data_IF_278277573878
#
_entry.id   IF_278277573878
#
_cell.length_a   1.000
_cell.length_b   1.000
_cell.length_c   1.000
_cell.angle_alpha   90.00
_cell.angle_beta   90.00
_cell.angle_gamma   90.00
#
_symmetry.space_group_name_H-M   'P 1'
#
loop_
_entity.id
_entity.type
_entity.pdbx_description
1 polymer ?
#
# COMPACT_ATOMS: atom_id res chain seq x y z
N UNK A 1 -7.69 4.68 28.39
CA UNK A 1 -6.88 5.33 27.62
C UNK A 1 -6.71 6.67 28.06
N UNK A 2 -5.37 6.95 28.41
CA UNK A 2 -5.30 8.66 28.69
C UNK A 2 -5.01 8.96 27.27
N UNK A 3 -5.04 10.31 27.67
CA UNK A 3 -5.12 11.53 25.94
C UNK A 3 -3.90 11.45 25.30
N UNK A 4 -2.98 11.43 26.05
CA UNK A 4 -1.31 11.28 25.40
C UNK A 4 -1.55 10.09 24.20
N UNK A 5 -1.53 8.69 25.24
CA UNK A 5 -1.69 7.47 24.46
C UNK A 5 -2.74 7.68 22.91
N UNK A 6 -4.01 8.26 23.35
CA UNK A 6 -5.08 8.37 22.64
C UNK A 6 -4.35 9.47 21.30
N UNK A 7 -3.65 10.53 21.31
CA UNK A 7 -3.13 11.21 20.53
C UNK A 7 -2.08 10.85 19.62
N UNK A 8 -1.20 9.65 20.39
CA UNK A 8 -0.13 9.11 19.74
C UNK A 8 -0.56 7.86 18.80
N UNK A 9 -1.78 7.43 19.16
CA UNK A 9 -2.62 6.95 18.26
C UNK A 9 -3.38 7.44 16.95
N UNK A 10 -3.59 8.33 17.26
CA UNK A 10 -3.81 9.35 16.21
C UNK A 10 -3.28 9.86 15.41
N UNK A 11 -2.21 10.07 15.98
CA UNK A 11 -0.92 10.48 14.64
C UNK A 11 -0.25 9.52 14.23
N UNK A 12 -0.25 8.34 14.57
CA UNK A 12 0.47 7.08 13.90
C UNK A 12 -1.21 6.34 12.62
N UNK A 13 -1.59 6.35 12.93
CA UNK A 13 -3.33 6.24 11.74
C UNK A 13 -2.76 7.38 10.78
N UNK A 14 -2.36 8.80 10.91
CA UNK A 14 -2.34 9.89 9.87
C UNK A 14 -0.94 9.32 9.12
N UNK A 15 0.21 8.84 9.98
CA UNK A 15 1.22 8.36 9.26
C UNK A 15 0.75 6.97 8.01
N UNK A 16 0.41 6.28 8.94
CA UNK A 16 0.02 5.14 8.11
C UNK A 16 -0.72 5.38 6.80
N UNK A 17 -2.00 6.60 6.77
CA UNK A 17 -2.97 6.89 5.89
C UNK A 17 -1.96 7.72 5.01
N UNK A 18 -0.78 8.14 5.01
CA UNK A 18 0.29 8.60 3.94
C UNK A 18 0.89 8.13 3.46
N UNK A 19 1.11 6.89 4.56
CA UNK A 19 1.84 5.97 3.70
C UNK A 19 0.87 5.03 2.82
N UNK A 20 -0.22 4.82 2.86
CA UNK A 20 -0.75 4.32 1.98
C UNK A 20 -0.91 4.95 0.57
N UNK A 21 -1.28 6.35 0.78
CA UNK A 21 -1.69 6.98 -0.08
C UNK A 21 -0.09 7.18 -1.23
N UNK A 22 0.86 7.18 -0.97
CA UNK A 22 2.13 6.78 -1.38
C UNK A 22 2.40 5.50 -1.80
N UNK A 23 2.11 4.79 -1.29
CA UNK A 23 1.75 3.08 -1.69
C UNK A 23 0.80 2.86 -3.50
N UNK A 24 -0.30 3.81 -2.80
CA UNK A 24 -1.14 3.55 -4.17
C UNK A 24 -0.95 4.40 -5.35
N UNK A 25 0.34 5.44 -5.30
CA UNK A 25 0.94 6.33 -6.11
C UNK A 25 1.36 5.16 -7.01
N UNK A 26 2.59 4.61 -6.04
CA UNK A 26 3.77 4.06 -6.66
C UNK A 26 2.69 2.69 -7.57
N UNK A 27 2.18 2.00 -7.15
CA UNK A 27 0.94 0.50 -7.58
C UNK A 27 0.82 1.27 -8.98
N UNK A 28 0.06 2.79 -8.68
CA UNK A 28 -0.15 3.36 -9.80
C UNK A 28 1.06 3.18 -10.82
N UNK A 29 2.26 4.17 -10.71
CA UNK A 29 3.11 3.66 -11.49
C UNK A 29 3.43 2.91 -12.12
N UNK A 30 3.43 1.47 -11.38
CA UNK A 30 4.25 0.11 -11.60
C UNK A 30 2.97 -0.23 -13.21
N UNK A 31 1.88 -0.01 -12.54
CA UNK A 31 0.84 -0.80 -13.55
C UNK A 31 0.69 0.05 -15.05
N UNK A 32 0.99 1.30 -14.86
CA UNK A 32 1.45 1.80 -16.29
C UNK A 32 2.64 1.96 -17.05
N UNK A 33 3.75 1.32 -16.11
CA UNK A 33 4.93 0.71 -16.31
C UNK A 33 4.32 -0.25 -17.03
N UNK A 34 4.11 -1.31 -16.77
CA UNK A 34 3.91 -2.58 -16.78
C UNK A 34 2.48 -2.49 -18.47
N UNK A 35 1.94 -1.58 -18.25
CA UNK A 35 1.22 -1.39 -19.58
C UNK A 35 1.27 -0.89 -20.58
N UNK A 36 2.42 -0.33 -20.38
CA UNK A 36 4.00 0.80 -21.49
C UNK A 36 4.86 -0.58 -21.90
N UNK A 37 4.97 -1.58 -21.42
CA UNK A 37 5.86 -2.87 -21.67
C UNK A 37 5.33 -3.32 -22.87
N UNK A 38 6.78 -3.66 -23.97
CA UNK A 38 6.65 -4.58 -24.63
C UNK A 38 6.06 -5.79 -24.21
N UNK A 39 5.70 -6.37 -25.36
CA UNK A 39 5.25 -8.18 -25.19
C UNK A 39 6.08 -9.15 -25.95
N UNK A 40 7.53 -8.27 -26.45
CA UNK A 40 8.34 -9.10 -26.57
C UNK A 40 9.15 -10.46 -25.15
N UNK A 41 9.37 -11.51 -26.04
CA UNK A 41 10.00 -12.85 -24.92
C UNK A 41 11.23 -11.71 -23.85
N UNK A 42 11.84 -10.92 -25.02
CA UNK A 42 13.25 -10.31 -23.81
C UNK A 42 12.80 -9.88 -22.38
N UNK A 43 11.19 -9.18 -22.43
CA UNK A 43 11.16 -8.40 -21.41
C UNK A 43 10.37 -9.39 -20.12
N UNK A 44 9.55 -10.97 -20.47
CA UNK A 44 9.23 -11.55 -19.76
C UNK A 44 9.42 -11.79 -18.47
N UNK A 45 10.98 -11.85 -18.35
CA UNK A 45 11.42 -11.95 -16.46
C UNK A 45 11.09 -10.11 -15.61
N UNK A 46 11.26 -9.26 -16.64
CA UNK A 46 11.41 -8.01 -16.37
C UNK A 46 9.52 -7.92 -16.33
N UNK A 47 8.51 -8.18 -16.97
CA UNK A 47 7.01 -8.22 -16.60
C UNK A 47 6.48 -8.64 -15.67
N UNK A 48 7.09 -10.41 -15.16
CA UNK A 48 6.95 -10.99 -13.54
C UNK A 48 7.64 -10.65 -13.08
N UNK A 49 8.42 -9.92 -12.51
CA UNK A 49 8.91 -9.09 -11.49
C UNK A 49 8.29 -7.58 -11.12
N UNK A 50 7.27 -7.29 -12.28
CA UNK A 50 6.17 -6.24 -11.98
C UNK A 50 4.94 -6.66 -11.80
N UNK A 51 4.57 -7.71 -12.35
CA UNK A 51 3.75 -8.76 -11.82
C UNK A 51 3.20 -8.91 -10.21
N UNK A 52 4.58 -9.34 -10.04
CA UNK A 52 4.97 -9.61 -8.27
C UNK A 52 4.68 -8.34 -7.27
N UNK A 53 5.42 -7.10 -8.02
CA UNK A 53 5.42 -6.18 -6.81
C UNK A 53 3.92 -5.69 -7.20
N UNK A 54 3.35 -5.64 -8.25
CA UNK A 54 1.89 -4.69 -8.03
C UNK A 54 0.84 -5.72 -7.20
N UNK A 55 1.15 -7.19 -7.18
CA UNK A 55 0.43 -7.96 -6.39
C UNK A 55 1.05 -7.82 -4.52
N UNK A 56 2.35 -7.71 -4.50
CA UNK A 56 2.16 -7.47 -3.05
C UNK A 56 2.45 -5.55 -2.62
N UNK A 57 1.84 -4.94 -3.43
CA UNK A 57 1.62 -3.78 -3.35
C UNK A 57 -0.17 -3.94 -2.94
N UNK A 58 -0.71 -4.41 -3.63
CA UNK A 58 -2.30 -4.80 -3.66
C UNK A 58 -2.48 -5.59 -2.00
N UNK A 59 -1.56 -6.63 -1.91
CA UNK A 59 -1.80 -7.11 -0.66
C UNK A 59 -1.67 -6.45 0.58
N UNK A 60 -0.49 -5.54 0.86
CA UNK A 60 -0.01 -4.55 1.31
C UNK A 60 -0.92 -3.67 1.89
N UNK A 61 -1.46 -2.67 0.91
CA UNK A 61 -2.57 -1.74 0.91
C UNK A 61 -3.67 -2.62 1.21
N UNK A 62 -3.99 -3.57 1.08
CA UNK A 62 -5.41 -4.17 1.88
C UNK A 62 -5.34 -4.60 3.20
N UNK A 63 -3.68 -5.12 3.52
CA UNK A 63 -3.53 -5.20 5.34
C UNK A 63 -3.58 -4.11 5.78
N UNK A 64 -3.19 -2.98 5.43
CA UNK A 64 -3.07 -1.36 5.78
C UNK A 64 -4.33 -1.18 6.53
N UNK A 65 -5.46 -1.26 5.23
CA UNK A 65 -6.73 -0.53 5.21
C UNK A 65 -7.34 -1.57 6.62
N UNK A 66 -7.23 -2.75 6.90
CA UNK A 66 -7.89 -3.69 7.55
C UNK A 66 -7.04 -3.39 8.96
N UNK A 67 -5.63 -3.01 9.09
CA UNK A 67 -5.13 -2.53 9.98
C UNK A 67 -5.58 -1.39 10.77
N UNK A 68 -6.20 -0.23 10.04
CA UNK A 68 -6.54 1.29 10.60
C UNK A 68 -7.89 1.01 10.28
N UNK A 69 -8.98 0.07 9.82
CA UNK A 69 -10.20 0.02 10.37
C UNK A 69 -10.21 -0.86 11.68
N UNK A 70 -8.97 -1.53 12.07
CA UNK A 70 -8.91 -2.10 13.24
C UNK A 70 -8.51 -1.14 14.38
N UNK A 71 -7.75 -0.23 14.39
CA UNK A 71 -7.92 0.80 15.26
C UNK A 71 -8.44 1.90 15.20
N UNK A 72 -8.77 2.09 14.44
CA UNK A 72 -10.13 3.07 14.25
C UNK A 72 -11.73 2.21 14.72
N UNK A 73 -11.95 1.28 14.44
CA UNK A 73 -13.12 0.21 15.63
C UNK A 73 -12.76 0.00 16.58
N UNK A 74 -11.31 0.58 17.42
CA UNK A 74 -11.33 -0.12 18.70
C UNK A 74 -11.59 1.31 19.53
N UNK A 75 -12.32 0.65 20.96
CA UNK A 75 -12.59 2.08 22.15
C UNK A 75 -11.18 2.41 22.42
N UNK A 76 -10.67 3.04 21.84
CA UNK A 76 -9.06 4.10 22.51
C UNK A 76 -9.43 5.11 22.41
#
# INVERSE_FOLDING_TARGET
MNNSRRNRIADSIQKLEDAQEKLRQVLNQEQEALSSLSDDEEFDDMRNGMDDIISGLEDTLSSLDDAIDTIIGSDF
#
